data_IF_776291194576
#
_entry.id   IF_776291194576
#
_cell.length_a   1.000
_cell.length_b   1.000
_cell.length_c   1.000
_cell.angle_alpha   90.00
_cell.angle_beta   90.00
_cell.angle_gamma   90.00
#
_symmetry.space_group_name_H-M   'P 1'
#
loop_
_entity.id
_entity.type
_entity.pdbx_description
1 polymer ?
#
# COMPACT_ATOMS: atom_id res chain seq x y z
N UNK A 1 7.20 13.10 -12.51
CA UNK A 1 6.69 11.63 -12.10
C UNK A 1 7.16 11.37 -10.53
N UNK A 2 7.99 11.16 -10.33
CA UNK A 2 8.82 10.91 -9.30
C UNK A 2 8.48 12.13 -7.76
N UNK A 3 8.28 13.05 -8.14
CA UNK A 3 8.04 14.54 -6.93
C UNK A 3 6.78 14.38 -6.54
N UNK A 4 6.16 14.42 -8.05
CA UNK A 4 4.40 14.18 -7.26
C UNK A 4 4.17 13.02 -6.89
N UNK A 5 4.64 11.38 -6.75
CA UNK A 5 4.71 10.30 -6.16
C UNK A 5 5.00 10.61 -4.49
N UNK A 6 6.02 11.43 -4.26
CA UNK A 6 6.54 11.72 -3.23
C UNK A 6 5.44 12.90 -2.67
N UNK A 7 5.00 13.67 -3.19
CA UNK A 7 3.95 14.53 -2.81
C UNK A 7 2.88 13.91 -2.08
N UNK A 8 1.49 12.95 -2.94
CA UNK A 8 0.52 12.18 -2.98
C UNK A 8 1.15 11.45 -1.36
N UNK A 9 2.32 10.34 -1.53
CA UNK A 9 2.19 9.93 -0.44
C UNK A 9 2.65 10.36 0.98
N UNK A 10 3.50 11.65 1.09
CA UNK A 10 3.26 12.78 2.23
C UNK A 10 2.14 13.13 2.49
N UNK A 11 1.47 13.45 1.65
CA UNK A 11 -0.09 13.76 1.99
C UNK A 11 -1.12 13.08 2.64
N UNK A 12 -0.82 11.64 1.66
CA UNK A 12 -1.56 10.71 2.21
C UNK A 12 -1.49 10.28 4.29
N UNK A 13 0.08 9.94 4.36
CA UNK A 13 0.74 9.80 5.60
C UNK A 13 0.32 11.45 6.39
N UNK A 14 -0.12 12.31 5.73
CA UNK A 14 -0.50 13.33 6.64
C UNK A 14 -1.76 13.76 7.47
N UNK A 15 -2.75 12.79 6.60
CA UNK A 15 -4.03 12.09 7.26
C UNK A 15 -5.11 13.13 5.92
N UNK A 16 -4.24 13.93 4.88
CA UNK A 16 -4.75 14.74 3.88
C UNK A 16 -5.69 13.15 2.84
N UNK A 17 -5.52 12.61 2.57
CA UNK A 17 -5.82 11.29 2.16
C UNK A 17 -6.22 9.81 3.26
N UNK A 18 -7.32 9.33 3.38
CA UNK A 18 -7.71 8.19 3.86
C UNK A 18 -7.42 6.81 3.22
N UNK A 19 -7.59 7.33 1.44
CA UNK A 19 -7.27 6.08 0.52
C UNK A 19 -5.64 6.54 -0.56
N UNK A 20 -5.38 5.77 -0.56
CA UNK A 20 -4.33 5.72 -1.81
C UNK A 20 -4.06 4.25 -2.77
N UNK A 21 -4.85 4.83 -3.69
CA UNK A 21 -4.72 3.76 -4.93
C UNK A 21 -3.31 3.83 -6.03
N UNK A 22 -2.54 3.19 -5.91
CA UNK A 22 -1.19 2.69 -6.99
C UNK A 22 -1.50 1.42 -7.71
N UNK A 23 -0.71 0.98 -8.45
CA UNK A 23 -0.02 0.07 -9.54
C UNK A 23 0.63 -0.66 -8.22
N UNK A 24 1.77 -1.66 -9.18
CA UNK A 24 2.83 -1.99 -8.77
C UNK A 24 4.08 -1.13 -7.93
N UNK A 25 3.33 0.15 -8.92
CA UNK A 25 4.72 0.82 -8.13
C UNK A 25 4.58 1.60 -6.66
N UNK A 26 3.55 0.99 -6.23
CA UNK A 26 3.09 1.17 -4.91
C UNK A 26 4.12 0.16 -3.91
N UNK A 27 4.10 -1.19 -3.94
CA UNK A 27 5.02 -1.99 -4.07
C UNK A 27 6.45 -1.61 -3.66
N UNK A 28 7.32 -1.05 -4.33
CA UNK A 28 8.40 -1.07 -4.53
C UNK A 28 9.12 0.92 -4.56
N UNK A 29 9.49 1.32 -3.29
CA UNK A 29 10.40 2.84 -3.24
C UNK A 29 9.75 3.76 -2.89
N UNK A 30 8.21 3.12 -2.37
CA UNK A 30 7.63 4.29 -1.59
C UNK A 30 7.57 4.10 -0.19
N UNK A 31 7.50 5.11 0.75
CA UNK A 31 7.33 5.33 2.14
C UNK A 31 6.02 5.49 2.29
N UNK A 32 4.98 4.23 2.22
CA UNK A 32 3.35 4.93 2.19
C UNK A 32 3.35 4.81 4.23
N UNK A 33 4.57 4.41 4.75
CA UNK A 33 3.81 3.99 6.48
C UNK A 33 2.93 2.95 6.54
N UNK A 34 2.43 3.06 7.76
CA UNK A 34 1.59 1.83 8.32
C UNK A 34 0.09 2.21 7.93
N UNK A 35 -0.78 1.10 7.53
CA UNK A 35 -1.86 1.59 7.08
C UNK A 35 -3.01 0.31 7.78
N UNK A 36 -4.33 0.56 7.75
CA UNK A 36 -5.03 -0.50 8.28
C UNK A 36 -5.76 -1.49 7.78
N UNK A 37 -5.69 -1.28 6.21
CA UNK A 37 -6.35 -1.79 5.36
C UNK A 37 -5.75 -2.09 3.66
N UNK A 38 -5.37 -3.54 3.35
CA UNK A 38 -4.81 -3.41 2.22
C UNK A 38 -5.63 -3.65 1.20
N UNK A 39 -6.04 -3.73 0.08
CA UNK A 39 -6.69 -4.63 -1.16
C UNK A 39 -5.93 -4.53 -2.26
N UNK A 40 -5.85 -5.82 -2.78
CA UNK A 40 -5.27 -6.40 -3.74
C UNK A 40 -5.84 -6.85 -4.66
N UNK A 41 -5.45 -6.15 -5.94
CA UNK A 41 -6.47 -6.99 -7.13
C UNK A 41 -5.35 -7.82 -7.96
N UNK A 42 -5.79 -8.79 -7.94
CA UNK A 42 -5.05 -9.75 -8.90
C UNK A 42 -3.01 -9.85 -9.06
N UNK A 43 -3.51 -10.49 -6.93
CA UNK A 43 -2.52 -10.04 -6.49
C UNK A 43 -1.15 -11.32 -7.00
N UNK A 44 -1.71 -12.45 -7.39
CA UNK A 44 -0.93 -13.63 -7.10
C UNK A 44 0.00 -13.83 -8.28
N UNK A 45 0.77 -12.56 -9.12
CA UNK A 45 1.59 -12.80 -9.69
C UNK A 45 2.89 -12.50 -9.30
N UNK A 46 2.95 -12.28 -7.55
CA UNK A 46 4.43 -12.49 -7.17
C UNK A 46 4.54 -13.00 -5.48
N UNK A 47 4.61 -14.14 -5.23
CA UNK A 47 4.84 -14.18 -3.42
C UNK A 47 4.76 -12.82 -2.60
N UNK A 48 6.68 -12.76 -3.07
CA UNK A 48 7.39 -11.75 -2.55
C UNK A 48 6.86 -10.61 -2.46
N UNK A 49 6.24 -9.75 -3.35
CA UNK A 49 5.65 -8.62 -3.61
C UNK A 49 4.10 -8.65 -2.71
N UNK A 50 4.00 -9.90 -2.45
CA UNK A 50 2.46 -9.87 -1.66
C UNK A 50 2.86 -9.70 0.08
N UNK A 51 4.00 -10.63 0.22
CA UNK A 51 4.60 -10.44 1.75
C UNK A 51 5.06 -8.55 2.27
N UNK A 52 5.83 -8.17 0.76
CA UNK A 52 6.15 -6.52 1.24
C UNK A 52 4.86 -5.64 1.34
N UNK A 53 3.86 -5.94 0.53
CA UNK A 53 2.52 -5.10 0.87
C UNK A 53 1.90 -5.63 2.60
N UNK A 54 2.22 -6.85 2.67
CA UNK A 54 1.39 -7.09 4.08
C UNK A 54 2.52 -6.38 5.19
N UNK A 55 3.73 -6.29 5.34
CA UNK A 55 4.42 -5.68 5.84
C UNK A 55 4.41 -4.30 5.91
N UNK A 56 2.56 -3.60 5.07
CA UNK A 56 2.55 -2.11 5.16
C UNK A 56 1.69 -2.16 6.41
N UNK A 57 1.05 -2.99 6.87
CA UNK A 57 -0.08 -3.20 8.03
C UNK A 57 -0.12 -3.89 8.73
N UNK A 58 -0.57 -4.05 9.81
CA UNK A 58 -0.08 -5.12 11.30
C UNK A 58 0.59 -4.45 12.39
N UNK A 59 1.44 -3.17 12.15
CA UNK A 59 2.66 -2.77 12.66
C UNK A 59 2.10 -1.75 14.21
N UNK A 60 1.00 -1.36 14.27
CA UNK A 60 1.00 -0.68 15.68
C UNK A 60 -0.84 -0.79 15.90
N UNK A 61 -1.52 -2.45 15.25
CA UNK A 61 -3.00 -2.27 15.89
C UNK A 61 -3.30 -3.42 14.23
N UNK A 62 -4.34 -3.72 14.81
CA UNK A 62 -4.62 -5.13 13.90
C UNK A 62 -4.98 -4.70 12.24
N UNK A 63 -4.11 -5.36 11.39
CA UNK A 63 -4.41 -5.12 10.04
C UNK A 63 -5.14 -5.93 9.11
N UNK A 64 -5.67 -5.33 8.28
CA UNK A 64 -7.06 -6.34 7.71
C UNK A 64 -5.86 -6.25 6.16
N UNK A 65 -5.90 -7.77 5.44
CA UNK A 65 -6.12 -7.99 3.65
C UNK A 65 -6.90 -8.51 2.95
N UNK A 66 -7.15 -7.66 1.81
CA UNK A 66 -8.15 -8.57 1.12
C UNK A 66 -7.63 -8.38 -0.07
N UNK A 67 -7.81 -9.60 -0.69
CA UNK A 67 -7.41 -10.66 -2.03
C UNK A 67 -8.18 -10.37 -2.89
N UNK A 68 -8.82 -9.62 -3.91
CA UNK A 68 -9.46 -9.63 -4.86
C UNK A 68 -9.28 -10.72 -5.88
N UNK A 69 -10.22 -11.42 -6.68
CA UNK A 69 -9.54 -12.85 -7.37
C UNK A 69 -10.90 -12.92 -8.12
N UNK A 70 -10.46 -12.67 -9.44
CA UNK A 70 -11.31 -12.95 -11.01
C UNK A 70 -11.22 -14.24 -11.12
#
# INVERSE_FOLDING_TARGET
NQKLQKKVVTDFRAGGYNVLIATSIGEEGLDIGSVDLIICFDALKSPIRLVQRMGRTGRARQGRIVLLMT
#
